data_IF_869105221292
#
_entry.id   IF_869105221292
#
_cell.length_a   1.000
_cell.length_b   1.000
_cell.length_c   1.000
_cell.angle_alpha   90.00
_cell.angle_beta   90.00
_cell.angle_gamma   90.00
#
_symmetry.space_group_name_H-M   'P 1'
#
loop_
_entity.id
_entity.type
_entity.pdbx_description
1 polymer ?
#
# COMPACT_ATOMS: atom_id res chain seq x y z
N UNK A 1 0.45 -11.30 -8.34
CA UNK A 1 0.00 -10.84 -6.84
C UNK A 1 0.52 -11.81 -5.80
N UNK A 2 1.50 -11.35 -4.48
CA UNK A 2 1.64 -12.00 -3.54
C UNK A 2 1.75 -11.54 -2.24
N UNK A 3 1.97 -12.30 -1.29
CA UNK A 3 2.70 -12.10 0.17
C UNK A 3 1.23 -11.18 1.05
N UNK A 4 0.03 -11.43 0.70
CA UNK A 4 -1.15 -10.39 1.26
C UNK A 4 -1.73 -9.41 0.43
N UNK A 5 -1.58 -9.42 -1.05
CA UNK A 5 -1.93 -8.47 -1.43
C UNK A 5 -2.99 -8.87 -2.95
N UNK A 6 -3.90 -8.61 -2.98
CA UNK A 6 -5.12 -9.89 -3.80
C UNK A 6 -6.00 -8.57 -4.48
N UNK A 7 -6.62 -9.58 -5.17
CA UNK A 7 -7.40 -8.37 -6.33
C UNK A 7 -8.76 -8.96 -6.22
N UNK A 8 -10.00 -7.56 -6.18
CA UNK A 8 -10.69 -7.79 -5.50
C UNK A 8 -11.42 -7.49 -6.96
N UNK A 9 -12.19 -8.44 -7.87
CA UNK A 9 -12.96 -8.41 -9.42
C UNK A 9 -14.29 -7.70 -9.00
N UNK A 10 -14.67 -7.66 -8.12
CA UNK A 10 -15.90 -7.09 -7.63
C UNK A 10 -16.32 -5.69 -7.83
N UNK A 11 -15.02 -5.06 -6.89
CA UNK A 11 -14.63 -3.61 -6.83
C UNK A 11 -13.93 -2.96 -7.43
N UNK A 12 -12.82 -3.76 -8.42
CA UNK A 12 -12.03 -3.46 -9.37
C UNK A 12 -10.73 -3.08 -8.77
N UNK A 13 -10.41 -3.41 -7.64
CA UNK A 13 -9.15 -2.68 -6.68
C UNK A 13 -8.07 -3.74 -6.30
N UNK A 14 -6.88 -3.06 -6.20
CA UNK A 14 -5.76 -4.14 -5.49
C UNK A 14 -6.79 -3.70 -3.77
N UNK A 15 -6.18 -5.07 -2.90
CA UNK A 15 -6.52 -5.10 -1.19
C UNK A 15 -5.09 -5.56 -1.11
N UNK A 16 -5.11 -4.90 0.21
CA UNK A 16 -3.53 -5.21 0.88
C UNK A 16 -3.94 -5.09 2.45
N UNK A 17 -3.65 -6.64 2.58
CA UNK A 17 -3.86 -7.09 4.46
C UNK A 17 -2.79 -5.59 5.22
N UNK A 18 -3.00 -4.78 6.39
CA UNK A 18 -1.79 -4.33 7.00
C UNK A 18 -1.71 -5.11 7.67
N UNK A 19 -0.52 -5.39 8.02
CA UNK A 19 -0.15 -6.26 9.75
C UNK A 19 0.10 -5.47 10.89
N UNK A 20 0.25 -4.03 10.62
CA UNK A 20 -0.06 -3.11 11.92
C UNK A 20 -0.67 -1.67 11.74
N UNK A 21 -1.57 -1.10 12.87
CA UNK A 21 -2.19 0.15 12.62
C UNK A 21 -1.70 0.93 13.54
N UNK A 22 -1.27 1.85 13.17
CA UNK A 22 -1.05 2.91 14.75
C UNK A 22 -1.88 4.51 14.18
N UNK A 23 -2.77 4.79 15.64
CA UNK A 23 -3.44 6.07 16.03
C UNK A 23 -3.07 6.71 16.80
N UNK A 24 -3.07 7.86 17.16
CA UNK A 24 -2.49 8.75 17.87
C UNK A 24 -3.03 8.54 19.37
N UNK A 25 -3.04 9.27 20.13
CA UNK A 25 -3.99 9.32 21.53
C UNK A 25 -5.19 10.04 21.24
N UNK A 26 -4.64 11.62 20.39
CA UNK A 26 -5.94 12.62 20.42
C UNK A 26 -6.88 11.55 19.20
N UNK A 27 -6.74 10.45 18.14
CA UNK A 27 -6.99 10.20 16.95
C UNK A 27 -6.92 10.54 15.66
N UNK A 28 -5.56 12.02 15.87
CA UNK A 28 -5.81 12.66 14.30
C UNK A 28 -4.64 11.88 13.96
N UNK A 29 -3.23 11.14 14.49
CA UNK A 29 -2.79 10.90 13.13
C UNK A 29 -2.71 9.11 13.46
N UNK A 30 -3.16 8.85 11.96
CA UNK A 30 -3.08 7.14 11.31
C UNK A 30 -2.27 6.77 10.52
N UNK A 31 -1.31 5.37 11.28
CA UNK A 31 -0.26 5.38 10.05
C UNK A 31 -0.56 3.65 10.14
N UNK A 32 -0.97 3.11 8.73
CA UNK A 32 -1.58 1.62 8.24
C UNK A 32 -0.40 1.33 7.31
N UNK A 33 0.92 -0.01 7.71
CA UNK A 33 1.64 -0.07 7.27
C UNK A 33 1.04 -1.78 6.97
N UNK A 34 1.06 -1.75 5.50
CA UNK A 34 0.56 -3.58 4.82
C UNK A 34 1.43 -4.21 4.62
N UNK A 35 1.17 -5.54 4.22
CA UNK A 35 2.21 -6.01 3.33
C UNK A 35 1.77 -6.59 2.32
N UNK A 36 2.39 -7.08 0.79
CA UNK A 36 1.89 -7.11 -0.13
C UNK A 36 2.88 -7.00 -1.40
N UNK A 37 2.39 -7.57 -2.47
CA UNK A 37 3.69 -7.35 -3.47
C UNK A 37 2.74 -7.50 -5.03
N UNK A 38 2.61 -6.37 -5.82
CA UNK A 38 1.87 -6.17 -6.89
C UNK A 38 3.15 -6.39 -7.95
N UNK A 39 3.30 -7.22 -8.95
CA UNK A 39 4.24 -7.22 -9.80
C UNK A 39 3.40 -6.94 -11.37
N UNK A 40 4.09 -5.70 -12.11
CA UNK A 40 3.49 -5.28 -13.42
C UNK A 40 5.06 -5.79 -14.27
N UNK A 41 4.22 -6.79 -15.63
CA UNK A 41 5.11 -6.69 -16.83
C UNK A 41 4.21 -6.57 -17.83
N UNK A 42 5.17 -5.46 -19.07
CA UNK A 42 4.41 -5.57 -20.32
C UNK A 42 6.22 -5.46 -21.97
N UNK A 43 5.59 -5.38 -22.80
CA UNK A 43 6.35 -5.48 -23.97
C UNK A 43 7.62 -6.43 -23.68
N UNK A 44 7.16 -7.93 -22.96
CA UNK A 44 8.28 -8.94 -23.16
C UNK A 44 8.06 -9.27 -24.80
N UNK A 45 9.32 -9.52 -25.05
CA UNK A 45 9.44 -10.10 -26.55
C UNK A 45 9.51 -12.10 -26.50
N UNK A 46 8.59 -12.52 -27.39
CA UNK A 46 8.21 -13.74 -27.07
C UNK A 46 9.46 -14.64 -26.65
N UNK A 47 8.85 -15.63 -25.43
CA UNK A 47 10.28 -16.40 -24.89
C UNK A 47 11.21 -15.78 -24.24
N UNK A 48 11.44 -14.35 -23.60
CA UNK A 48 11.91 -13.88 -22.80
C UNK A 48 11.69 -14.07 -21.51
N UNK A 49 12.05 -14.22 -20.55
CA UNK A 49 11.90 -14.50 -19.16
C UNK A 49 11.21 -13.30 -18.81
N UNK A 50 9.87 -12.85 -17.52
CA UNK A 50 9.36 -12.09 -17.55
C UNK A 50 10.25 -10.65 -16.62
N UNK A 51 11.25 -11.54 -15.58
CA UNK A 51 12.07 -10.79 -14.70
C UNK A 51 13.02 -9.57 -15.09
N UNK A 52 13.79 -10.55 -16.58
CA UNK A 52 14.43 -9.32 -16.70
C UNK A 52 14.60 -8.74 -18.55
N UNK A 53 14.03 -9.79 -19.44
CA UNK A 53 12.99 -9.66 -20.85
C UNK A 53 12.51 -8.50 -20.33
N UNK A 54 11.46 -8.16 -20.20
CA UNK A 54 10.26 -7.13 -20.44
C UNK A 54 10.86 -6.01 -20.15
N UNK A 55 10.13 -5.35 -21.00
CA UNK A 55 10.68 -3.72 -21.15
C UNK A 55 10.35 -3.02 -20.00
N UNK A 56 8.55 -3.36 -19.97
CA UNK A 56 7.61 -2.57 -18.73
C UNK A 56 8.04 -3.91 -17.18
N UNK A 57 8.88 -3.50 -16.16
CA UNK A 57 8.86 -4.86 -15.18
C UNK A 57 8.99 -3.77 -14.10
N UNK A 58 7.75 -3.61 -12.85
CA UNK A 58 7.44 -2.47 -12.27
C UNK A 58 7.07 -3.34 -10.93
N UNK A 59 7.63 -3.73 -9.90
CA UNK A 59 6.93 -4.11 -8.67
C UNK A 59 6.68 -2.95 -7.34
N UNK A 60 5.51 -2.95 -7.06
CA UNK A 60 5.32 -2.15 -5.44
C UNK A 60 4.81 -3.25 -4.77
N UNK A 61 5.27 -2.92 -3.25
CA UNK A 61 5.14 -3.67 -2.34
C UNK A 61 5.65 -2.69 -1.34
N UNK A 62 4.71 -3.60 -0.07
CA UNK A 62 4.59 -2.92 0.90
C UNK A 62 4.00 -1.61 1.88
N UNK A 63 2.73 -1.23 1.42
CA UNK A 63 2.12 -0.08 1.17
C UNK A 63 2.04 0.49 2.65
N UNK A 64 2.19 1.53 2.91
CA UNK A 64 2.35 2.31 4.16
C UNK A 64 1.45 3.75 4.06
N UNK A 65 0.40 3.87 4.79
CA UNK A 65 -0.78 5.17 4.62
C UNK A 65 0.08 5.75 5.53
N UNK A 66 -0.14 7.12 5.98
CA UNK A 66 -0.16 8.22 7.07
C UNK A 66 -1.13 9.22 6.37
N UNK A 67 -1.61 8.87 7.68
CA UNK A 67 -2.87 10.17 7.43
C UNK A 67 -2.94 11.36 8.32
N UNK A 68 -2.83 12.75 8.28
CA UNK A 68 -3.21 13.54 9.36
C UNK A 68 -4.73 14.09 9.26
N UNK A 69 -5.66 13.17 10.22
CA UNK A 69 -7.03 13.71 10.16
C UNK A 69 -7.32 15.03 10.78
N UNK A 70 -6.77 15.37 11.11
CA UNK A 70 -6.77 17.29 11.85
C UNK A 70 -6.62 17.99 10.30
N UNK A 71 -5.89 18.00 9.58
CA UNK A 71 -5.93 18.84 8.66
C UNK A 71 -6.45 17.84 7.24
N UNK A 72 -6.39 17.20 6.82
CA UNK A 72 -7.07 15.98 5.68
C UNK A 72 -5.93 15.52 4.95
N UNK A 73 -4.73 15.80 5.12
CA UNK A 73 -3.65 15.53 4.62
C UNK A 73 -3.23 13.95 4.83
N UNK A 74 -1.98 13.70 4.05
CA UNK A 74 -1.85 12.21 4.02
C UNK A 74 -0.80 12.10 2.90
N UNK A 75 0.19 10.66 3.33
CA UNK A 75 1.15 10.32 2.13
C UNK A 75 0.94 8.90 1.83
N UNK A 76 1.35 8.58 0.57
CA UNK A 76 1.31 6.94 0.12
C UNK A 76 2.76 6.83 0.01
N UNK A 77 3.25 5.60 0.76
CA UNK A 77 4.50 4.97 0.36
C UNK A 77 4.48 3.37 0.06
N UNK A 78 5.39 3.19 -0.72
CA UNK A 78 5.77 1.73 -1.33
C UNK A 78 6.60 1.16 -1.73
N UNK A 79 7.43 0.23 -0.74
CA UNK A 79 8.61 -0.15 -1.37
C UNK A 79 8.59 -0.51 -2.86
N UNK A 80 9.63 0.33 -3.89
CA UNK A 80 9.54 0.07 -5.09
C UNK A 80 10.67 -0.69 -5.76
N UNK A 81 10.60 -1.29 -7.37
CA UNK A 81 11.54 -2.21 -7.87
C UNK A 81 11.26 -1.54 -9.46
N UNK A 82 11.98 -0.52 -9.89
CA UNK A 82 10.97 -0.64 -11.23
C UNK A 82 12.60 -0.76 -12.43
N UNK A 83 11.82 -0.89 -13.67
CA UNK A 83 13.18 -1.02 -14.88
C UNK A 83 12.83 0.31 -15.22
N UNK A 84 13.61 1.22 -15.54
CA UNK A 84 13.78 2.53 -15.78
C UNK A 84 13.47 1.82 -16.91
N UNK A 85 12.63 2.44 -18.11
CA UNK A 85 12.65 2.36 -19.52
C UNK A 85 13.56 2.77 -20.80
N UNK A 86 14.13 4.30 -20.54
CA UNK A 86 15.37 5.02 -21.03
C UNK A 86 16.29 4.12 -20.82
N UNK A 87 16.85 3.13 -19.67
CA UNK A 87 18.45 2.97 -19.91
C UNK A 87 18.42 1.28 -19.72
N UNK A 88 17.00 1.48 -19.59
CA UNK A 88 16.74 -0.52 -19.14
C UNK A 88 17.33 -1.26 -18.15
N UNK A 89 17.81 -0.38 -16.97
CA UNK A 89 18.34 -1.08 -15.57
C UNK A 89 17.54 -0.77 -14.63
N UNK A 90 17.51 -1.85 -13.62
CA UNK A 90 16.92 -1.94 -12.62
C UNK A 90 17.50 -0.91 -11.52
N UNK A 91 16.43 0.05 -11.03
CA UNK A 91 16.37 0.67 -9.96
C UNK A 91 15.81 -0.03 -8.47
N UNK A 92 16.10 0.19 -7.41
CA UNK A 92 15.73 -0.11 -6.18
C UNK A 92 15.88 -1.52 -5.86
N UNK A 93 15.28 -2.17 -4.94
CA UNK A 93 14.38 -2.21 -4.17
C UNK A 93 14.34 -0.39 -3.00
N UNK A 94 13.95 0.54 -3.59
CA UNK A 94 13.48 1.51 -2.43
C UNK A 94 11.86 1.78 -1.76
N UNK A 95 12.40 2.55 -0.49
CA UNK A 95 10.82 2.93 -0.24
C UNK A 95 10.64 4.42 -1.08
N UNK A 96 9.75 5.04 -1.51
CA UNK A 96 8.98 5.77 -3.04
C UNK A 96 7.66 6.49 -1.65
N UNK A 97 7.96 7.45 -1.82
CA UNK A 97 6.60 8.24 -1.27
C UNK A 97 5.60 8.52 -2.62
N UNK A 98 5.23 7.63 -2.99
CA UNK A 98 4.30 7.65 -4.30
C UNK A 98 3.12 8.37 -4.32
N UNK A 99 2.31 8.98 -3.44
CA UNK A 99 1.27 10.03 -3.70
C UNK A 99 1.07 10.64 -2.29
N UNK A 100 0.87 12.22 -2.57
CA UNK A 100 0.17 13.01 -1.52
C UNK A 100 -1.51 12.58 -1.50
N UNK A 101 -1.81 12.41 -0.16
CA UNK A 101 -3.09 12.00 0.39
C UNK A 101 -4.25 13.26 0.86
N UNK A 102 -5.39 13.56 0.60
CA UNK A 102 -6.49 14.17 1.28
C UNK A 102 -7.84 13.53 1.23
N UNK A 103 -7.82 13.70 2.35
CA UNK A 103 -9.16 13.27 3.05
C UNK A 103 -10.44 14.54 2.74
N UNK A 104 -10.20 15.31 2.61
CA UNK A 104 -10.97 16.05 2.40
C UNK A 104 -12.35 16.31 1.49
N UNK A 105 -12.57 15.02 0.96
CA UNK A 105 -13.55 14.52 -0.09
C UNK A 105 -14.17 13.30 0.26
N UNK A 106 -13.20 12.66 1.40
CA UNK A 106 -13.31 11.45 1.66
C UNK A 106 -15.04 10.97 2.59
N UNK A 107 -15.10 10.00 2.77
CA UNK A 107 -16.46 9.56 3.31
C UNK A 107 -15.82 9.01 4.72
N UNK A 108 -15.99 9.48 5.87
CA UNK A 108 -15.50 8.10 7.05
C UNK A 108 -17.05 7.76 7.66
N UNK A 109 -16.61 6.23 8.27
CA UNK A 109 -17.90 5.63 9.14
C UNK A 109 -17.56 4.95 9.77
N UNK A 110 -18.09 4.80 11.04
CA UNK A 110 -17.26 3.80 12.24
C UNK A 110 -18.68 2.95 12.11
N UNK A 111 -18.11 1.66 12.16
CA UNK A 111 -19.27 0.73 12.97
C UNK A 111 -18.16 -0.43 13.65
N UNK A 112 -19.00 -0.77 14.82
CA UNK A 112 -18.34 -1.70 15.55
C UNK A 112 -17.36 -1.54 16.08
N UNK A 113 -16.38 -0.59 16.25
CA UNK A 113 -15.02 -0.09 16.60
C UNK A 113 -14.48 0.11 15.61
N UNK A 114 -14.69 0.11 13.92
CA UNK A 114 -13.90 -0.53 13.23
C UNK A 114 -13.96 1.22 12.11
N UNK A 115 -13.41 1.77 11.88
CA UNK A 115 -13.26 2.87 11.65
C UNK A 115 -12.77 2.68 9.60
N UNK A 116 -14.01 3.49 8.87
CA UNK A 116 -13.53 2.83 7.62
C UNK A 116 -13.64 4.77 6.85
N UNK A 117 -12.30 4.92 5.90
CA UNK A 117 -12.66 6.24 5.03
C UNK A 117 -11.95 5.75 4.21
N UNK A 118 -13.21 6.33 3.48
CA UNK A 118 -12.98 5.92 1.48
C UNK A 118 -12.82 7.06 0.61
N UNK A 119 -12.62 7.20 -0.84
CA UNK A 119 -12.55 8.42 -1.54
C UNK A 119 -11.64 9.25 -1.48
N UNK A 120 -10.18 8.37 -0.59
CA UNK A 120 -9.46 9.40 -0.04
C UNK A 120 -8.47 9.92 -1.89
N UNK A 121 -8.18 10.90 -1.71
CA UNK A 121 -8.06 11.49 -2.72
C UNK A 121 -6.34 11.30 -3.07
N UNK A 122 -5.81 10.75 -3.87
CA UNK A 122 -4.36 10.31 -4.17
C UNK A 122 -3.58 11.44 -5.82
N UNK A 123 -3.06 12.13 -5.41
CA UNK A 123 -2.30 12.63 -6.61
C UNK A 123 -0.53 12.09 -6.58
N UNK A 124 0.26 11.93 -7.60
CA UNK A 124 1.25 11.41 -7.73
C UNK A 124 2.19 12.29 -7.30
N UNK A 125 3.32 12.41 -7.04
CA UNK A 125 4.22 12.63 -6.69
C UNK A 125 5.51 12.66 -7.45
N UNK A 126 6.26 13.62 -7.46
CA UNK A 126 7.31 13.31 -8.24
C UNK A 126 8.53 12.35 -8.47
N UNK A 127 8.80 11.41 -7.07
CA UNK A 127 9.69 10.29 -6.89
C UNK A 127 8.45 9.51 -7.25
N UNK A 128 7.03 9.25 -6.94
CA UNK A 128 6.01 8.25 -7.72
C UNK A 128 6.11 8.51 -9.12
N UNK A 129 6.28 9.74 -9.90
CA UNK A 129 6.59 9.59 -11.05
C UNK A 129 7.94 8.63 -12.01
N UNK A 130 8.41 9.44 -11.19
CA UNK A 130 10.02 8.27 -11.67
C UNK A 130 10.31 7.20 -11.44
N UNK A 131 9.21 6.26 -10.36
CA UNK A 131 8.59 5.11 -10.26
C UNK A 131 7.90 4.19 -11.36
N UNK A 132 7.47 5.24 -12.06
CA UNK A 132 6.33 4.86 -13.49
C UNK A 132 7.82 5.03 -14.59
N UNK A 133 9.07 5.51 -14.50
CA UNK A 133 9.99 5.60 -15.55
C UNK A 133 9.34 7.36 -16.25
N UNK A 134 8.92 8.13 -15.48
CA UNK A 134 8.51 9.41 -15.96
C UNK A 134 6.82 9.07 -16.90
N UNK A 135 6.82 9.08 -16.90
CA UNK A 135 5.38 8.22 -18.22
C UNK A 135 4.38 9.35 -17.62
N UNK A 136 4.31 9.79 -16.58
CA UNK A 136 3.19 10.63 -16.14
C UNK A 136 3.72 11.73 -15.54
N UNK A 137 3.11 13.03 -15.08
CA UNK A 137 3.26 14.06 -14.39
C UNK A 137 3.12 14.15 -13.13
N UNK A 138 4.11 15.05 -12.41
CA UNK A 138 3.68 15.18 -11.13
C UNK A 138 2.10 15.72 -10.88
N UNK A 139 1.83 15.24 -9.51
CA UNK A 139 0.61 16.13 -9.24
C UNK A 139 -0.95 15.22 -10.43
N UNK A 140 -0.49 14.01 -10.84
CA UNK A 140 -1.24 13.12 -11.98
C UNK A 140 -1.98 12.49 -10.76
N UNK A 141 -3.32 12.58 -10.92
CA UNK A 141 -4.34 12.32 -10.32
C UNK A 141 -4.37 10.43 -10.39
N UNK A 142 -4.27 9.83 -9.32
CA UNK A 142 -4.46 8.39 -9.26
C UNK A 142 -6.14 8.11 -8.74
N UNK A 143 -6.66 7.00 -9.00
CA UNK A 143 -7.48 6.12 -7.92
C UNK A 143 -7.49 6.14 -6.73
N UNK A 144 -9.10 6.53 -5.78
CA UNK A 144 -8.99 6.92 -4.84
C UNK A 144 -8.37 5.83 -3.77
N UNK A 145 -8.06 5.98 -2.71
CA UNK A 145 -7.84 4.93 -1.89
C UNK A 145 -9.26 4.79 -0.82
N UNK A 146 -9.02 3.63 -0.07
CA UNK A 146 -9.86 3.37 1.23
C UNK A 146 -9.19 2.51 2.12
N UNK A 147 -9.07 2.75 3.39
CA UNK A 147 -9.03 2.28 4.41
C UNK A 147 -9.67 1.93 5.17
N UNK A 148 -9.50 1.05 5.93
CA UNK A 148 -10.70 0.58 7.32
C UNK A 148 -9.08 -0.13 8.39
N UNK A 149 -9.52 0.73 9.65
CA UNK A 149 -8.76 -0.37 11.24
C UNK A 149 -10.00 -0.01 12.03
N UNK A 150 -9.28 -0.70 13.01
CA UNK A 150 -9.49 -0.74 14.28
C UNK A 150 -9.47 0.76 15.09
N UNK A 151 -10.42 1.70 15.45
CA UNK A 151 -10.17 2.80 16.55
C UNK A 151 -9.81 2.59 17.56
N UNK A 152 -9.84 1.69 18.42
CA UNK A 152 -8.88 1.35 19.46
C UNK A 152 -7.85 0.63 19.51
N UNK A 153 -6.86 0.60 18.18
CA UNK A 153 -5.41 0.36 17.90
C UNK A 153 -4.84 1.97 18.48
N UNK A 154 -5.23 2.69 18.59
CA UNK A 154 -4.38 3.74 19.59
C UNK A 154 -3.64 3.35 20.32
N UNK A 155 -3.83 2.25 21.36
CA UNK A 155 -2.93 1.78 22.52
C UNK A 155 -2.11 0.50 22.21
N UNK A 156 -1.87 -0.20 20.80
CA UNK A 156 -1.27 -1.51 20.54
C UNK A 156 0.14 -1.04 20.70
N UNK A 157 0.61 -1.40 21.13
CA UNK A 157 2.72 -1.30 21.50
C UNK A 157 2.53 -1.74 20.01
N UNK A 158 4.27 -1.31 19.46
CA UNK A 158 4.84 -1.36 18.54
C UNK A 158 5.61 -2.95 18.32
N UNK A 159 5.82 -3.01 19.50
CA UNK A 159 6.23 -4.56 20.14
C UNK A 159 5.19 -5.99 19.72
N UNK A 160 4.08 -5.76 19.89
CA UNK A 160 3.44 -6.87 19.61
C UNK A 160 3.03 -6.61 17.97
N UNK A 161 3.40 -6.35 16.88
CA UNK A 161 3.84 -6.78 15.82
C UNK A 161 4.85 -7.01 14.95
N UNK A 162 5.97 -7.65 16.09
CA UNK A 162 7.33 -8.65 15.47
C UNK A 162 6.80 -9.56 14.73
N UNK A 163 5.37 -10.27 14.08
CA UNK A 163 5.06 -10.92 13.48
C UNK A 163 5.73 -11.09 12.68
N UNK A 164 6.25 -10.11 11.49
CA UNK A 164 6.76 -10.57 10.56
C UNK A 164 8.97 -10.45 11.25
N UNK A 165 9.02 -10.53 12.52
CA UNK A 165 10.03 -11.32 12.76
C UNK A 165 10.10 -12.50 13.55
N UNK A 166 8.97 -12.73 13.72
CA UNK A 166 8.98 -14.31 14.21
C UNK A 166 8.43 -15.06 12.92
N UNK A 167 8.25 -14.51 11.89
CA UNK A 167 8.01 -15.57 10.81
C UNK A 167 9.61 -15.59 10.24
N UNK A 168 10.68 -14.69 10.12
CA UNK A 168 12.52 -15.02 9.85
C UNK A 168 12.81 -15.54 10.62
N UNK A 169 12.63 -15.85 11.84
CA UNK A 169 13.34 -16.90 12.77
C UNK A 169 12.49 -18.15 13.15
N UNK A 170 11.87 -18.49 11.95
CA UNK A 170 11.77 -20.19 11.72
C UNK A 170 11.25 -20.65 13.01
N UNK A 171 10.90 -20.37 13.84
CA UNK A 171 10.25 -20.92 15.55
C UNK A 171 9.09 -21.03 15.47
N UNK A 172 8.57 -22.14 15.23
CA UNK A 172 6.76 -22.21 14.64
C UNK A 172 6.04 -21.41 15.46
N UNK A 173 5.58 -20.11 15.22
CA UNK A 173 5.06 -19.47 16.11
C UNK A 173 3.46 -19.24 16.34
N UNK A 174 2.73 -19.45 17.03
CA UNK A 174 1.43 -19.65 17.23
C UNK A 174 1.08 -18.12 16.16
N UNK A 175 0.83 -18.09 15.37
CA UNK A 175 0.56 -17.15 13.98
C UNK A 175 -0.90 -16.78 14.19
N UNK A 176 -1.51 -18.35 14.44
CA UNK A 176 -3.44 -18.61 14.06
C UNK A 176 -4.00 -17.51 15.35
N UNK A 177 -3.52 -17.22 16.49
CA UNK A 177 -4.50 -16.34 17.43
C UNK A 177 -4.06 -14.77 17.35
N UNK A 178 -2.62 -14.67 16.45
CA UNK A 178 -2.86 -12.84 15.78
C UNK A 178 -3.00 -13.11 15.32
N UNK A 179 -3.21 -13.22 14.31
CA UNK A 179 -3.40 -13.28 12.82
C UNK A 179 -5.31 -13.04 13.25
N UNK A 180 -5.45 -14.29 13.54
CA UNK A 180 -7.08 -14.02 13.58
C UNK A 180 -7.63 -12.91 14.42
N UNK A 181 -7.04 -11.77 14.72
CA UNK A 181 -6.82 -10.72 15.79
C UNK A 181 -6.69 -9.30 15.21
N UNK A 182 -5.93 -9.79 14.09
CA UNK A 182 -5.12 -8.60 12.90
C UNK A 182 -5.84 -8.34 11.96
N UNK A 183 -6.52 -9.98 11.35
CA UNK A 183 -7.12 -10.03 10.19
C UNK A 183 -8.87 -9.48 9.76
N UNK A 184 -9.14 -9.05 10.67
CA UNK A 184 -10.37 -8.56 10.26
C UNK A 184 -10.95 -7.17 10.71
N UNK A 185 -10.24 -6.35 10.21
CA UNK A 185 -10.09 -5.20 10.66
C UNK A 185 -8.91 -4.05 9.78
N UNK A 186 -8.24 -4.63 9.07
CA UNK A 186 -7.16 -3.91 8.51
C UNK A 186 -6.72 -4.59 7.04
N UNK A 187 -7.65 -3.29 6.43
CA UNK A 187 -7.23 -3.55 4.44
C UNK A 187 -7.30 -2.21 4.28
N UNK A 188 -6.41 -2.44 3.67
CA UNK A 188 -5.84 -1.09 2.55
C UNK A 188 -6.36 -1.41 1.42
N UNK A 189 -7.24 -0.49 0.51
CA UNK A 189 -7.60 -0.71 -1.16
C UNK A 189 -7.03 0.52 -1.51
N UNK A 190 -5.96 -0.27 -3.08
CA UNK A 190 -5.72 0.50 -3.54
C UNK A 190 -6.18 0.59 -5.04
N UNK A 191 -6.66 1.18 -5.66
CA UNK A 191 -7.10 0.65 -7.26
C UNK A 191 -6.37 1.12 -7.92
N UNK A 192 -5.88 -0.26 -9.24
CA UNK A 192 -4.71 0.39 -9.91
C UNK A 192 -4.74 1.50 -10.75
N UNK A 193 -3.90 2.68 -11.21
CA UNK A 193 -4.09 3.66 -12.26
C UNK A 193 -4.95 2.36 -13.62
N UNK A 194 -5.70 4.03 -13.96
CA UNK A 194 -6.31 3.68 -14.84
C UNK A 194 -5.53 4.19 -16.23
N UNK A 195 -5.30 3.04 -17.06
CA UNK A 195 -4.13 2.92 -18.17
C UNK A 195 -5.05 3.49 -19.56
N UNK A 196 -5.45 4.49 -19.49
CA UNK A 196 -6.57 5.15 -21.17
C UNK A 196 -5.57 5.36 -22.24
#
# INVERSE_FOLDING_TARGET
MTDGAAWDATAKQFTFTPPSTTVSEDGKQVTLQAAGRLWFTGHCAEGQDPETGCALNLTFSNPRVELNLADGTGSLYMTVRTKNYASGKFEGPMEVKMATLSTGTAKQSEKDGVVSISGISANLTADGNHAFSDFYNEGASLDPLSISYNGSAANTPKSAYSVAESYNTGAGVNLPQNTARLGKNHIVHVAPPSFS
#
